data_IF_289267753320
#
_entry.id   IF_289267753320
#
_cell.length_a   1.000
_cell.length_b   1.000
_cell.length_c   1.000
_cell.angle_alpha   90.00
_cell.angle_beta   90.00
_cell.angle_gamma   90.00
#
_symmetry.space_group_name_H-M   'P 1'
#
loop_
_entity.id
_entity.type
_entity.pdbx_description
1 polymer ?
#
# COMPACT_ATOMS: atom_id res chain seq x y z
N UNK A 1 47.82 -20.88 -16.60
CA UNK A 1 47.68 -20.39 -15.15
C UNK A 1 45.65 -20.23 -14.71
N UNK A 2 45.17 -20.27 -15.95
CA UNK A 2 43.40 -19.77 -15.74
C UNK A 2 42.63 -20.86 -14.28
N UNK A 3 42.61 -22.37 -14.77
CA UNK A 3 41.91 -23.41 -13.78
C UNK A 3 41.86 -23.90 -12.91
N UNK A 4 43.38 -23.58 -12.77
CA UNK A 4 43.73 -23.76 -11.07
C UNK A 4 42.97 -22.71 -10.17
N UNK A 5 43.64 -21.00 -10.69
CA UNK A 5 42.21 -20.05 -9.68
C UNK A 5 41.14 -20.45 -9.87
N UNK A 6 40.54 -21.00 -10.89
CA UNK A 6 39.00 -21.04 -10.80
C UNK A 6 38.85 -22.53 -9.74
N UNK A 7 39.43 -23.46 -9.75
CA UNK A 7 38.71 -24.94 -8.81
C UNK A 7 39.42 -24.05 -7.33
N UNK A 8 40.14 -23.27 -7.08
CA UNK A 8 40.43 -22.40 -5.66
C UNK A 8 39.31 -21.83 -5.37
N UNK A 9 38.65 -20.79 -6.34
CA UNK A 9 37.58 -19.97 -6.32
C UNK A 9 36.58 -20.95 -6.03
N UNK A 10 36.04 -22.09 -6.29
CA UNK A 10 35.04 -23.32 -6.26
C UNK A 10 35.07 -23.82 -5.00
N UNK A 11 36.58 -23.85 -4.66
CA UNK A 11 36.61 -24.61 -3.14
C UNK A 11 35.78 -23.67 -2.43
N UNK A 12 36.58 -22.42 -2.35
CA UNK A 12 37.01 -21.60 -1.33
C UNK A 12 35.12 -21.35 -1.05
N UNK A 13 34.28 -21.08 -2.36
CA UNK A 13 33.10 -20.94 -2.19
C UNK A 13 32.11 -22.17 -1.40
N UNK A 14 32.55 -23.27 -1.74
CA UNK A 14 31.94 -24.22 -1.41
C UNK A 14 32.05 -24.56 0.24
N UNK A 15 33.60 -24.23 0.66
CA UNK A 15 33.57 -24.04 1.71
C UNK A 15 32.91 -23.07 2.70
N UNK A 16 32.91 -21.74 2.33
CA UNK A 16 32.42 -20.95 2.83
C UNK A 16 30.60 -20.75 3.34
N UNK A 17 30.36 -22.13 2.04
CA UNK A 17 28.37 -22.44 2.20
C UNK A 17 28.82 -23.41 3.27
N UNK A 18 29.40 -24.47 3.26
CA UNK A 18 29.73 -25.30 4.16
C UNK A 18 29.29 -24.75 5.91
N UNK A 19 30.23 -23.82 6.11
CA UNK A 19 30.58 -23.30 7.28
C UNK A 19 29.38 -22.25 7.67
N UNK A 20 29.37 -21.70 6.68
CA UNK A 20 27.67 -20.97 6.86
C UNK A 20 26.76 -22.14 7.37
N UNK A 21 26.41 -22.83 6.15
CA UNK A 21 25.37 -24.01 6.78
C UNK A 21 26.06 -24.48 8.41
N UNK A 22 26.94 -25.14 8.78
CA UNK A 22 27.03 -25.96 9.94
C UNK A 22 26.79 -24.42 11.16
N UNK A 23 27.39 -23.25 10.24
CA UNK A 23 26.88 -22.50 11.84
C UNK A 23 25.77 -22.12 12.51
N UNK A 24 24.58 -22.31 10.64
CA UNK A 24 23.22 -22.13 11.20
C UNK A 24 22.07 -23.00 11.62
N UNK A 25 23.19 -24.59 11.29
CA UNK A 25 22.24 -25.82 11.44
C UNK A 25 21.82 -25.92 12.69
N UNK A 26 21.90 -25.56 13.72
CA UNK A 26 21.74 -25.73 15.31
C UNK A 26 20.68 -24.40 15.08
N UNK A 27 20.00 -23.57 14.69
CA UNK A 27 19.28 -22.56 14.13
C UNK A 27 18.00 -23.33 13.25
N UNK A 28 18.96 -23.87 12.68
CA UNK A 28 17.85 -24.38 11.35
C UNK A 28 16.62 -25.64 12.16
N UNK A 29 17.74 -26.73 12.92
CA UNK A 29 16.87 -27.61 13.69
C UNK A 29 16.27 -27.02 14.82
N UNK A 30 16.38 -26.19 15.76
CA UNK A 30 15.57 -25.41 16.57
C UNK A 30 14.08 -25.10 15.73
N UNK A 31 13.84 -24.62 14.84
CA UNK A 31 13.29 -24.12 13.69
C UNK A 31 12.34 -25.53 13.34
N UNK A 32 12.85 -26.45 12.70
CA UNK A 32 12.26 -27.79 12.18
C UNK A 32 11.74 -28.78 13.63
N UNK A 33 12.18 -28.49 14.56
CA UNK A 33 11.38 -29.06 16.07
C UNK A 33 11.00 -27.95 16.95
N UNK A 34 10.70 -27.03 16.83
CA UNK A 34 9.65 -26.19 16.82
C UNK A 34 8.04 -26.17 16.16
N UNK A 35 8.49 -26.32 14.83
CA UNK A 35 7.55 -26.66 14.11
C UNK A 35 6.89 -27.94 14.28
N UNK A 36 7.56 -29.00 14.05
CA UNK A 36 7.30 -30.58 14.71
C UNK A 36 6.52 -30.47 16.06
N UNK A 37 6.96 -29.97 17.39
CA UNK A 37 6.43 -29.41 18.51
C UNK A 37 4.72 -29.09 18.23
N UNK A 38 4.35 -27.78 17.90
CA UNK A 38 3.10 -27.32 17.17
C UNK A 38 2.70 -28.09 16.23
N UNK A 39 2.83 -28.95 15.73
CA UNK A 39 1.91 -30.18 14.87
C UNK A 39 1.79 -31.51 15.75
N UNK A 40 2.27 -31.94 16.84
CA UNK A 40 2.36 -33.23 17.30
C UNK A 40 1.28 -33.01 18.50
N UNK A 41 1.27 -31.21 18.93
CA UNK A 41 0.37 -31.11 19.71
C UNK A 41 -1.73 -31.00 19.24
N UNK A 42 -1.67 -30.93 17.97
CA UNK A 42 -3.10 -31.04 17.35
C UNK A 42 -3.25 -32.04 16.74
N UNK A 43 -2.89 -33.64 16.76
CA UNK A 43 -3.02 -34.28 16.26
C UNK A 43 -3.85 -35.50 17.37
N UNK A 44 -3.55 -35.05 18.38
CA UNK A 44 -4.54 -35.93 19.64
C UNK A 44 -5.45 -35.13 20.46
N UNK A 45 -6.62 -35.24 19.81
CA UNK A 45 -7.97 -35.41 20.09
C UNK A 45 -9.13 -35.41 18.65
N UNK A 46 -10.21 -36.94 19.08
CA UNK A 46 -11.40 -37.59 18.11
C UNK A 46 -11.45 -36.62 16.70
N UNK A 47 -11.47 -37.26 15.55
CA UNK A 47 -12.50 -37.29 14.60
C UNK A 47 -13.54 -38.51 15.48
N UNK A 48 -14.66 -37.60 15.30
CA UNK A 48 -15.82 -38.14 15.15
C UNK A 48 -16.79 -37.49 13.77
N UNK A 49 -16.83 -38.35 12.93
CA UNK A 49 -17.90 -37.96 11.71
C UNK A 49 -19.06 -36.82 11.89
N UNK A 50 -18.99 -35.74 11.03
CA UNK A 50 -19.59 -34.56 11.88
C UNK A 50 -20.79 -34.97 10.31
N UNK A 51 -21.99 -35.38 10.00
CA UNK A 51 -23.04 -35.18 9.37
C UNK A 51 -23.35 -33.74 8.46
N UNK A 52 -23.29 -33.15 7.71
CA UNK A 52 -23.80 -31.68 6.98
C UNK A 52 -24.69 -31.23 7.87
N UNK A 53 -23.91 -30.37 9.02
CA UNK A 53 -24.95 -29.13 9.63
C UNK A 53 -25.08 -28.65 8.30
N UNK A 54 -26.29 -28.25 8.41
CA UNK A 54 -27.50 -27.33 7.92
C UNK A 54 -26.90 -26.07 8.35
N UNK A 55 -26.10 -25.21 7.22
CA UNK A 55 -26.04 -24.01 7.74
C UNK A 55 -27.54 -23.26 8.57
N UNK A 56 -27.42 -22.56 9.52
CA UNK A 56 -28.47 -21.91 10.77
C UNK A 56 -28.17 -20.45 9.92
N UNK A 57 -29.11 -20.74 8.71
CA UNK A 57 -29.59 -19.22 8.31
C UNK A 57 -30.57 -18.30 9.58
N UNK A 58 -29.93 -17.55 10.75
CA UNK A 58 -30.10 -16.63 11.76
C UNK A 58 -28.80 -15.77 11.79
N UNK A 59 -28.60 -14.87 11.16
CA UNK A 59 -28.39 -13.48 11.18
C UNK A 59 -29.47 -12.58 10.83
N UNK A 60 -30.39 -12.77 11.30
CA UNK A 60 -31.92 -11.91 11.55
C UNK A 60 -31.65 -10.21 11.46
N UNK A 61 -30.77 -9.45 10.46
CA UNK A 61 -30.55 -7.94 10.74
C UNK A 61 -30.92 -7.41 8.87
N UNK A 62 -31.07 -8.28 8.06
CA UNK A 62 -31.26 -8.02 6.87
C UNK A 62 -32.69 -8.17 6.24
N UNK A 63 -33.73 -8.24 6.85
CA UNK A 63 -34.72 -8.23 6.32
C UNK A 63 -35.62 -7.07 7.27
N UNK A 64 -34.97 -5.83 6.26
CA UNK A 64 -35.83 -4.50 6.12
C UNK A 64 -36.98 -4.55 5.40
N UNK A 65 -38.44 -4.75 5.48
CA UNK A 65 -39.16 -4.95 4.61
C UNK A 65 -38.87 -3.72 3.48
N UNK A 66 -38.74 -4.04 2.14
CA UNK A 66 -38.64 -2.87 1.75
C UNK A 66 -40.02 -1.97 0.74
N UNK A 67 -40.87 -1.19 1.94
CA UNK A 67 -41.73 -0.45 1.61
C UNK A 67 -40.94 0.28 0.32
N UNK A 68 -41.52 -0.31 -1.05
CA UNK A 68 -41.43 0.74 -1.95
C UNK A 68 -41.48 1.64 -2.47
N UNK A 69 -40.50 2.62 -1.90
CA UNK A 69 -40.45 3.96 -2.62
C UNK A 69 -39.02 3.70 -3.29
N UNK A 70 -39.02 3.60 -4.67
CA UNK A 70 -37.93 3.97 -5.44
C UNK A 70 -36.88 4.88 -5.10
N UNK A 71 -35.76 4.40 -4.24
CA UNK A 71 -34.45 5.53 -3.86
C UNK A 71 -34.34 5.99 -5.64
N UNK A 72 -34.49 7.49 -5.49
CA UNK A 72 -33.61 8.66 -6.84
C UNK A 72 -32.87 8.37 -6.73
N UNK A 73 -31.94 8.35 -7.87
CA UNK A 73 -30.62 8.91 -8.22
C UNK A 73 -30.07 9.85 -7.36
N UNK A 74 -30.95 10.93 -7.01
CA UNK A 74 -31.06 12.03 -5.65
C UNK A 74 -30.83 11.66 -4.70
N UNK A 75 -31.55 11.14 -4.17
CA UNK A 75 -31.66 10.68 -2.57
C UNK A 75 -29.96 9.72 -2.38
N UNK A 76 -29.83 8.78 -3.34
CA UNK A 76 -28.31 8.54 -3.59
C UNK A 76 -27.22 9.26 -3.89
N UNK A 77 -27.60 10.35 -4.38
CA UNK A 77 -26.36 11.36 -4.45
C UNK A 77 -26.06 12.08 -3.27
N UNK A 78 -27.38 12.44 -2.62
CA UNK A 78 -27.10 12.94 -1.09
C UNK A 78 -26.89 12.71 -0.06
N UNK A 79 -27.50 11.02 -0.18
CA UNK A 79 -27.19 10.27 1.03
C UNK A 79 -25.31 10.17 0.83
N UNK A 80 -24.77 9.73 -0.54
CA UNK A 80 -23.03 9.95 -0.58
C UNK A 80 -22.34 11.42 0.17
N UNK A 81 -23.01 12.49 0.00
CA UNK A 81 -22.84 13.51 0.07
C UNK A 81 -22.88 13.83 1.10
N UNK A 82 -23.55 13.31 2.17
CA UNK A 82 -23.81 13.07 3.49
C UNK A 82 -23.15 12.42 4.37
N UNK A 83 -22.42 11.24 3.92
CA UNK A 83 -21.64 10.35 4.59
C UNK A 83 -19.94 10.36 4.13
N UNK A 84 -19.66 11.17 3.08
CA UNK A 84 -18.65 11.03 2.42
C UNK A 84 -17.91 13.00 2.47
N UNK A 85 -18.71 14.00 2.39
CA UNK A 85 -18.47 15.24 2.41
C UNK A 85 -17.86 15.57 4.11
N UNK A 86 -16.35 15.81 3.95
CA UNK A 86 -15.76 15.62 5.24
C UNK A 86 -16.04 17.15 5.92
N UNK A 87 -16.26 16.98 6.76
CA UNK A 87 -16.50 18.03 7.68
C UNK A 87 -15.33 18.62 8.94
N UNK A 88 -14.36 19.32 7.95
CA UNK A 88 -12.70 19.94 8.24
C UNK A 88 -13.36 21.11 9.55
N UNK A 89 -14.98 21.14 10.11
CA UNK A 89 -14.90 22.07 11.51
C UNK A 89 -15.41 20.75 12.39
N UNK A 90 -15.25 19.90 12.53
CA UNK A 90 -15.90 19.08 13.47
C UNK A 90 -14.55 18.80 14.42
N UNK A 91 -15.89 19.39 15.88
CA UNK A 91 -14.72 19.53 17.17
C UNK A 91 -13.75 18.49 17.94
N UNK A 92 -12.66 18.15 17.60
CA UNK A 92 -12.37 17.16 18.31
C UNK A 92 -11.88 17.13 19.96
N UNK A 93 -12.42 16.53 20.59
CA UNK A 93 -12.19 15.82 22.29
C UNK A 93 -10.82 15.78 22.66
N UNK A 94 -9.93 15.04 21.73
CA UNK A 94 -8.89 14.58 21.96
C UNK A 94 -7.74 15.28 20.64
N UNK A 95 -6.56 14.25 20.52
CA UNK A 95 -5.68 14.48 19.92
C UNK A 95 -6.11 13.62 18.47
N UNK A 96 -6.28 14.60 16.84
CA UNK A 96 -6.61 13.80 15.60
C UNK A 96 -5.46 12.56 15.80
N UNK A 97 -4.50 12.64 15.95
CA UNK A 97 -3.79 11.45 15.95
C UNK A 97 -3.81 10.31 16.64
N UNK A 98 -4.43 10.47 17.87
CA UNK A 98 -4.67 9.79 18.60
C UNK A 98 -6.10 8.86 18.25
N UNK A 99 -7.40 9.54 17.70
CA UNK A 99 -8.77 9.15 16.74
C UNK A 99 -7.96 8.48 15.96
N UNK A 100 -7.34 8.99 15.14
CA UNK A 100 -7.09 8.12 13.51
C UNK A 100 -6.27 6.99 14.34
N UNK A 101 -5.25 7.01 15.14
CA UNK A 101 -4.63 5.80 15.66
C UNK A 101 -5.96 4.88 16.09
N UNK A 102 -6.59 5.10 17.13
CA UNK A 102 -7.44 4.07 17.46
C UNK A 102 -8.73 3.69 16.41
N UNK A 103 -8.96 3.97 15.46
CA UNK A 103 -9.76 3.52 14.01
C UNK A 103 -8.66 1.98 13.33
N UNK A 104 -7.84 2.22 13.36
CA UNK A 104 -6.82 1.05 12.85
C UNK A 104 -7.48 -0.50 13.61
N UNK A 105 -8.19 -1.17 12.37
CA UNK A 105 -8.04 -2.72 12.80
C UNK A 105 -7.70 -4.11 11.65
N UNK A 106 -7.66 -5.00 12.23
CA UNK A 106 -6.85 -5.97 11.40
C UNK A 106 -7.72 -5.89 10.11
N UNK A 107 -9.02 -5.26 10.17
CA UNK A 107 -10.08 -5.15 8.65
C UNK A 107 -10.64 -4.00 8.32
N UNK A 108 -9.93 -2.58 8.62
CA UNK A 108 -10.13 -1.51 8.19
C UNK A 108 -8.91 -0.34 9.17
N UNK A 109 -8.96 0.79 8.17
CA UNK A 109 -7.95 1.35 8.81
C UNK A 109 -8.77 2.86 9.27
N UNK A 110 -10.04 2.89 9.05
CA UNK A 110 -10.94 3.96 9.36
C UNK A 110 -12.33 3.61 9.55
N UNK A 111 -13.31 3.80 10.13
CA UNK A 111 -14.31 3.56 10.39
C UNK A 111 -15.67 4.03 9.26
N UNK A 112 -16.44 3.23 8.66
CA UNK A 112 -17.70 3.21 7.72
C UNK A 112 -18.01 5.16 8.22
N UNK A 113 -18.63 5.38 9.45
CA UNK A 113 -19.02 6.69 10.26
C UNK A 113 -18.28 7.29 11.00
N UNK A 114 -16.97 7.85 9.92
CA UNK A 114 -15.60 8.43 10.55
C UNK A 114 -16.23 10.06 10.36
N UNK A 115 -17.02 10.89 11.65
CA UNK A 115 -17.36 11.85 11.54
C UNK A 115 -16.04 12.93 11.96
N UNK A 116 -15.01 12.25 12.29
CA UNK A 116 -14.04 13.54 12.54
C UNK A 116 -12.46 13.11 11.70
N UNK A 117 -13.17 12.65 10.56
CA UNK A 117 -12.35 12.53 9.64
C UNK A 117 -11.91 13.29 8.83
N UNK A 118 -12.86 15.02 8.53
CA UNK A 118 -12.67 15.87 8.34
C UNK A 118 -11.64 16.41 8.73
N UNK A 119 -12.00 16.80 10.27
CA UNK A 119 -10.87 17.33 11.16
C UNK A 119 -9.49 16.86 11.30
N UNK A 120 -9.58 15.59 11.26
CA UNK A 120 -8.18 14.81 11.02
C UNK A 120 -7.22 15.20 9.62
N UNK A 121 -8.15 14.95 8.86
CA UNK A 121 -7.28 15.43 7.77
C UNK A 121 -7.28 17.32 7.39
N UNK A 122 -7.68 18.12 7.70
CA UNK A 122 -7.39 19.33 7.80
C UNK A 122 -6.11 19.64 8.60
N UNK A 123 -5.84 18.68 9.83
CA UNK A 123 -4.85 18.68 10.56
C UNK A 123 -3.64 18.44 9.83
N UNK A 124 -3.81 17.29 9.09
CA UNK A 124 -2.92 16.89 8.32
C UNK A 124 -2.68 17.98 7.22
N UNK A 125 -3.34 18.54 6.60
CA UNK A 125 -2.94 19.83 5.48
C UNK A 125 -2.62 21.33 5.98
N UNK A 126 -2.54 21.26 7.57
CA UNK A 126 -2.69 22.54 7.91
C UNK A 126 -1.35 22.57 9.25
N UNK A 127 -1.15 21.49 9.81
CA UNK A 127 -0.13 21.10 10.69
C UNK A 127 1.45 21.45 10.47
N UNK A 128 2.14 22.27 11.61
CA UNK A 128 3.65 22.64 10.96
C UNK A 128 4.05 21.40 11.32
N UNK A 129 5.23 21.66 9.77
CA UNK A 129 5.81 20.49 9.60
C UNK A 129 6.84 20.69 10.29
N UNK A 130 7.63 19.85 11.49
CA UNK A 130 8.73 20.25 12.41
C UNK A 130 9.98 19.51 12.07
N UNK A 131 10.09 18.17 11.38
CA UNK A 131 11.04 17.60 10.46
C UNK A 131 10.76 17.16 9.06
N UNK A 132 11.54 16.99 8.37
CA UNK A 132 11.81 16.59 6.94
C UNK A 132 12.88 15.90 6.60
N UNK A 133 13.04 14.81 5.96
CA UNK A 133 13.64 13.67 5.12
C UNK A 133 13.15 12.33 4.37
N UNK A 134 14.17 12.00 3.56
CA UNK A 134 14.01 10.76 2.82
C UNK A 134 13.63 9.65 3.35
N UNK A 135 12.74 8.64 3.21
CA UNK A 135 13.40 7.30 3.41
C UNK A 135 14.51 6.39 2.76
N UNK A 136 15.05 5.21 3.50
CA UNK A 136 15.55 4.60 2.90
C UNK A 136 15.27 3.66 1.55
N UNK A 137 14.45 3.47 1.76
CA UNK A 137 14.01 2.46 0.57
C UNK A 137 12.63 2.96 0.16
N UNK A 138 12.33 2.29 -0.98
CA UNK A 138 11.21 2.44 -2.14
C UNK A 138 11.94 3.12 -3.58
N UNK A 139 11.25 2.96 -4.44
CA UNK A 139 11.18 2.80 -5.56
C UNK A 139 11.00 4.90 -6.57
N UNK A 140 10.50 5.09 -6.17
CA UNK A 140 10.07 6.57 -6.03
C UNK A 140 10.29 7.59 -5.43
N UNK A 141 10.19 9.05 -5.32
CA UNK A 141 10.75 10.19 -4.59
C UNK A 141 9.42 10.13 -3.79
N UNK A 142 10.38 10.38 -2.60
CA UNK A 142 8.99 10.93 -1.23
C UNK A 142 9.55 11.47 -0.02
N UNK A 143 9.44 12.00 0.85
CA UNK A 143 9.90 12.22 2.01
C UNK A 143 9.00 12.21 2.81
N UNK A 144 9.43 11.78 4.24
CA UNK A 144 8.65 11.36 5.54
C UNK A 144 8.69 12.99 6.30
N UNK A 145 7.82 13.25 6.72
CA UNK A 145 8.05 14.32 7.46
C UNK A 145 6.98 14.17 8.79
N UNK A 146 7.52 14.83 9.87
CA UNK A 146 6.65 14.73 10.71
C UNK A 146 5.93 16.37 10.61
N UNK A 147 4.40 16.18 11.60
CA UNK A 147 3.47 17.01 11.45
C UNK A 147 3.35 17.01 13.09
N UNK A 148 3.63 18.41 13.87
CA UNK A 148 3.57 19.14 15.07
C UNK A 148 3.98 18.02 15.89
N UNK A 149 5.06 17.80 16.11
CA UNK A 149 6.33 16.81 16.50
C UNK A 149 5.51 15.55 16.86
N UNK A 150 4.62 15.45 16.37
CA UNK A 150 3.65 14.84 17.03
C UNK A 150 3.34 12.91 15.67
N UNK A 151 3.04 13.52 14.25
CA UNK A 151 2.34 12.28 13.54
C UNK A 151 3.07 12.25 12.57
N UNK A 152 3.59 11.29 12.09
CA UNK A 152 4.49 10.88 10.63
C UNK A 152 3.43 11.05 9.68
N UNK A 153 4.11 11.44 8.51
CA UNK A 153 3.29 11.40 7.07
C UNK A 153 4.49 11.19 6.29
N UNK A 154 4.19 10.66 5.21
CA UNK A 154 4.81 10.41 3.65
C UNK A 154 4.40 11.76 2.93
N UNK A 155 4.94 12.38 2.45
CA UNK A 155 4.62 13.40 1.27
C UNK A 155 4.99 12.82 0.18
N UNK A 156 4.39 12.66 -1.10
CA UNK A 156 5.01 12.78 -2.49
C UNK A 156 4.42 13.89 -3.16
N UNK A 157 5.37 14.48 -3.69
CA UNK A 157 5.21 15.93 -5.04
C UNK A 157 4.47 15.67 -5.84
N UNK A 158 4.31 16.30 -6.72
CA UNK A 158 3.37 16.61 -7.93
C UNK A 158 4.93 16.41 -8.87
N UNK A 159 4.97 15.69 -9.43
CA UNK A 159 5.54 15.28 -10.97
C UNK A 159 4.93 16.15 -12.32
N UNK A 160 3.47 15.93 -12.21
CA UNK A 160 3.00 15.86 -13.02
C UNK A 160 1.80 16.63 -13.60
N UNK A 161 1.52 17.39 -14.45
CA UNK A 161 0.27 18.32 -15.04
C UNK A 161 -1.21 17.35 -15.02
N UNK A 162 -2.16 17.63 -14.43
CA UNK A 162 -3.33 16.80 -14.01
C UNK A 162 -3.81 16.13 -15.54
N UNK A 163 -3.66 16.39 -16.58
CA UNK A 163 -3.69 16.12 -18.22
C UNK A 163 -2.65 15.49 -18.78
N UNK A 164 -1.53 15.32 -17.79
CA UNK A 164 -0.59 14.35 -18.59
C UNK A 164 -1.27 12.91 -18.42
N UNK A 165 -0.97 12.61 -19.47
CA UNK A 165 -0.38 11.33 -20.23
C UNK A 165 0.09 10.43 -19.85
N UNK A 166 0.29 9.15 -19.31
CA UNK A 166 1.32 8.56 -19.10
C UNK A 166 1.19 7.30 -20.29
N UNK A 167 2.67 6.94 -21.20
CA UNK A 167 2.71 6.13 -22.14
C UNK A 167 3.87 5.30 -21.87
N UNK A 168 4.14 3.69 -22.31
CA UNK A 168 4.73 3.13 -22.64
C UNK A 168 3.86 1.94 -21.93
N UNK A 169 4.91 0.95 -20.97
CA UNK A 169 4.46 0.04 -20.17
C UNK A 169 3.16 0.41 -19.18
N UNK A 170 2.69 -0.27 -18.72
CA UNK A 170 1.50 -0.54 -17.77
C UNK A 170 2.02 0.40 -16.79
N UNK A 171 3.25 0.14 -16.14
CA UNK A 171 3.35 0.58 -14.99
C UNK A 171 4.68 1.35 -14.96
N UNK A 172 4.81 2.61 -15.90
CA UNK A 172 5.66 3.58 -16.63
C UNK A 172 5.32 4.82 -15.67
N UNK A 173 6.22 5.62 -15.37
CA UNK A 173 6.10 6.77 -14.88
C UNK A 173 6.44 7.01 -13.18
N UNK A 174 6.21 8.30 -13.06
CA UNK A 174 6.27 8.61 -11.54
C UNK A 174 5.17 8.65 -10.33
N UNK A 175 4.83 8.29 -9.59
CA UNK A 175 3.74 8.54 -8.98
C UNK A 175 2.81 9.47 -8.68
N UNK A 176 1.86 9.60 -9.27
CA UNK A 176 1.04 10.74 -9.33
C UNK A 176 0.34 11.23 -7.89
N UNK A 177 0.73 12.44 -7.27
CA UNK A 177 0.13 13.01 -6.03
C UNK A 177 -0.70 12.59 -5.76
N UNK A 178 -1.68 13.61 -7.08
CA UNK A 178 -3.39 13.44 -7.31
C UNK A 178 -4.16 11.52 -7.33
N UNK A 179 -3.12 10.74 -7.72
CA UNK A 179 -3.93 9.40 -8.17
C UNK A 179 -3.70 9.40 -6.37
N UNK A 180 -3.32 9.24 -5.32
CA UNK A 180 -3.16 8.72 -4.04
C UNK A 180 -4.36 9.25 -3.51
N UNK A 181 -5.02 10.46 -3.83
CA UNK A 181 -5.90 11.22 -3.17
C UNK A 181 -7.23 10.52 -3.71
N UNK A 182 -6.76 10.37 -5.06
CA UNK A 182 -8.44 10.20 -5.35
C UNK A 182 -8.42 8.36 -5.19
N UNK A 183 -7.26 8.17 -5.24
CA UNK A 183 -7.51 6.10 -4.98
C UNK A 183 -8.23 5.89 -3.21
N UNK A 184 -7.60 7.00 -2.42
CA UNK A 184 -8.54 7.15 -1.10
C UNK A 184 -9.65 7.55 -0.72
N UNK A 185 -10.31 8.03 -1.50
CA UNK A 185 -11.66 8.71 -1.68
C UNK A 185 -12.69 7.93 -2.70
N UNK A 186 -11.81 6.86 -3.61
CA UNK A 186 -12.77 5.46 -4.19
C UNK A 186 -12.50 4.77 -3.48
N UNK A 187 -11.85 4.13 -2.65
CA UNK A 187 -11.69 3.08 -1.97
C UNK A 187 -12.71 3.49 -0.52
N UNK A 188 -13.09 4.76 -0.04
CA UNK A 188 -13.69 4.64 0.68
C UNK A 188 -15.33 4.91 -0.10
N UNK A 189 -15.80 5.05 -1.27
CA UNK A 189 -16.75 5.11 -1.79
C UNK A 189 -16.85 3.70 -1.85
N UNK A 190 -15.84 3.04 -2.46
CA UNK A 190 -16.20 1.36 -2.44
C UNK A 190 -16.35 0.54 -1.12
N UNK A 191 -16.27 1.53 -0.01
CA UNK A 191 -16.71 0.87 1.36
C UNK A 191 -15.34 -0.44 1.99
N UNK A 192 -14.42 -0.40 1.16
CA UNK A 192 -13.04 -1.09 1.00
C UNK A 192 -12.72 -0.41 2.39
N UNK A 193 -12.33 0.95 3.03
CA UNK A 193 -12.20 0.94 3.88
C UNK A 193 -10.08 1.01 4.31
N UNK A 194 -9.62 0.21 3.38
CA UNK A 194 -7.66 -0.31 3.38
C UNK A 194 -6.80 0.63 2.57
N UNK A 195 -7.31 2.12 2.92
CA UNK A 195 -5.90 3.16 2.19
C UNK A 195 -5.79 3.60 3.12
N UNK A 196 -4.71 4.24 3.29
CA UNK A 196 -4.62 5.55 4.76
C UNK A 196 -4.92 6.51 4.53
N UNK A 197 -5.32 7.64 5.00
CA UNK A 197 -5.80 8.83 5.05
C UNK A 197 -4.73 9.62 4.12
N UNK A 198 -5.15 10.17 2.94
CA UNK A 198 -4.60 11.02 2.44
C UNK A 198 -5.20 12.16 1.98
N UNK A 199 -4.86 13.37 2.21
CA UNK A 199 -4.41 14.84 1.73
C UNK A 199 -3.85 15.45 0.67
N UNK A 200 -4.18 16.16 0.08
CA UNK A 200 -3.20 16.97 -0.76
C UNK A 200 -2.48 18.17 0.18
N UNK A 201 -1.41 18.79 -0.08
CA UNK A 201 -1.17 20.05 0.61
C UNK A 201 0.00 20.27 -0.52
N UNK A 202 -0.01 22.11 -0.59
CA UNK A 202 1.13 23.05 -1.14
C UNK A 202 1.85 23.84 0.29
N UNK A 203 2.95 23.53 -0.12
CA UNK A 203 4.30 23.35 1.10
C UNK A 203 4.87 24.64 0.62
N UNK A 204 5.30 25.73 1.37
CA UNK A 204 6.36 26.73 1.02
C UNK A 204 7.45 26.14 0.96
N UNK A 205 8.36 25.89 -0.32
CA UNK A 205 9.73 25.09 0.34
C UNK A 205 10.52 25.40 1.77
N UNK A 206 11.01 26.76 1.04
CA UNK A 206 12.10 27.79 2.01
C UNK A 206 11.71 28.10 3.25
N UNK A 207 10.28 28.02 3.93
CA UNK A 207 9.90 28.25 5.06
C UNK A 207 9.27 27.02 5.87
N UNK A 208 9.01 26.05 5.22
CA UNK A 208 7.98 24.93 5.88
C UNK A 208 9.23 23.23 5.63
N UNK A 209 9.96 23.41 4.43
CA UNK A 209 10.96 22.18 4.66
C UNK A 209 12.67 22.34 4.64
N UNK A 210 12.96 23.24 3.84
CA UNK A 210 14.17 23.96 4.43
C UNK A 210 14.81 23.58 5.67
N UNK A 211 14.18 24.74 6.60
CA UNK A 211 14.69 25.20 7.78
C UNK A 211 14.60 23.58 8.39
N UNK A 212 13.75 22.65 8.67
CA UNK A 212 13.33 20.99 9.40
C UNK A 212 14.01 20.02 8.61
N UNK A 213 14.73 20.41 7.84
CA UNK A 213 15.55 19.06 6.68
C UNK A 213 16.53 18.53 7.20
N UNK A 214 16.95 17.06 7.31
CA UNK A 214 17.79 16.36 8.09
C UNK A 214 19.25 17.23 7.25
N UNK A 215 20.25 16.79 7.69
CA UNK A 215 22.33 17.03 7.16
C UNK A 215 21.39 16.76 5.05
N UNK A 216 21.26 15.05 5.03
CA UNK A 216 21.25 14.41 3.97
C UNK A 216 20.10 14.79 3.22
N UNK A 217 19.18 15.44 3.73
CA UNK A 217 18.04 15.73 2.42
C UNK A 217 18.48 17.22 1.96
N UNK A 218 19.35 17.88 2.61
CA UNK A 218 19.96 19.29 2.17
C UNK A 218 20.92 18.61 1.42
N UNK A 219 21.55 18.27 0.83
CA UNK A 219 22.28 17.68 0.01
C UNK A 219 22.09 17.49 -0.65
N UNK A 220 20.52 17.15 -1.32
CA UNK A 220 19.88 16.87 -2.58
C UNK A 220 18.84 17.94 -2.68
N UNK A 221 19.28 19.09 -2.41
CA UNK A 221 18.43 20.53 -3.01
C UNK A 221 19.32 21.22 -4.07
N UNK A 222 18.97 21.42 -4.92
CA UNK A 222 19.43 22.27 -5.71
C UNK A 222 18.31 23.66 -6.54
N UNK A 223 18.96 24.59 -7.52
CA UNK A 223 18.17 25.48 -7.89
C UNK A 223 18.40 24.91 -9.24
N UNK A 224 16.97 25.36 -10.03
CA UNK A 224 16.62 25.25 -11.53
C UNK A 224 15.75 26.57 -12.10
N UNK A 225 16.28 26.86 -12.83
CA UNK A 225 15.44 27.87 -13.80
C UNK A 225 15.03 28.79 -12.38
N UNK A 226 15.76 29.22 -10.88
CA UNK A 226 15.34 30.31 -10.03
C UNK A 226 14.09 29.89 -8.86
N UNK A 227 13.87 28.10 -8.99
CA UNK A 227 13.29 27.82 -8.26
C UNK A 227 14.18 26.70 -7.77
N UNK A 228 13.39 26.28 -6.15
CA UNK A 228 14.08 25.42 -4.96
C UNK A 228 13.50 23.87 -5.66
N UNK A 229 14.49 23.30 -5.73
CA UNK A 229 14.33 21.75 -6.28
C UNK A 229 15.11 21.03 -5.20
N UNK A 230 14.35 19.59 -5.30
CA UNK A 230 15.00 18.48 -4.57
C UNK A 230 14.94 16.80 -5.24
N UNK A 231 15.96 16.14 -5.23
CA UNK A 231 15.92 14.71 -5.42
C UNK A 231 16.23 13.86 -4.92
N UNK A 232 16.32 14.19 -3.58
CA UNK A 232 16.09 13.16 -2.38
C UNK A 232 17.06 11.80 -2.08
N UNK A 233 16.55 10.74 -2.38
CA UNK A 233 16.98 9.43 -2.13
C UNK A 233 16.00 8.27 -2.76
N UNK A 234 15.90 7.59 -3.28
CA UNK A 234 15.26 6.56 -3.80
C UNK A 234 15.98 5.34 -5.04
N UNK A 235 15.48 4.57 -5.28
CA UNK A 235 16.17 3.39 -6.27
C UNK A 235 15.93 3.96 -7.49
N UNK A 236 15.21 5.41 -8.06
CA UNK A 236 15.42 5.84 -9.50
C UNK A 236 15.72 7.08 -9.19
N UNK A 237 16.27 7.90 -7.96
CA UNK A 237 16.78 9.10 -7.71
C UNK A 237 18.16 9.06 -7.68
N UNK A 238 18.70 9.40 -8.77
CA UNK A 238 20.20 9.67 -8.53
C UNK A 238 20.55 11.07 -8.78
N UNK A 239 20.26 11.90 -8.96
CA UNK A 239 21.02 12.89 -9.67
C UNK A 239 19.33 13.98 -9.94
N UNK A 240 20.34 15.34 -9.70
CA UNK A 240 19.30 16.37 -10.68
C UNK A 240 17.93 16.09 -11.31
N UNK A 241 18.23 15.25 -12.48
CA UNK A 241 17.61 15.12 -13.41
C UNK A 241 16.27 14.05 -12.79
N UNK A 242 16.19 13.49 -11.54
CA UNK A 242 14.90 13.15 -11.12
C UNK A 242 14.90 13.93 -10.04
N UNK A 243 14.97 15.01 -10.04
CA UNK A 243 14.51 16.02 -9.42
C UNK A 243 12.71 16.48 -9.53
N UNK A 244 11.87 17.28 -8.72
CA UNK A 244 10.53 18.43 -8.37
C UNK A 244 11.07 19.20 -8.10
N UNK A 245 10.55 20.80 -8.80
CA UNK A 245 11.23 22.01 -8.51
C UNK A 245 9.90 22.90 -7.96
N UNK A 246 10.13 24.01 -7.29
CA UNK A 246 8.54 24.25 -6.83
C UNK A 246 8.40 25.06 -7.66
N UNK A 247 7.32 25.55 -7.63
CA UNK A 247 6.52 27.21 -8.56
C UNK A 247 6.09 28.17 -7.89
N UNK A 248 6.96 28.87 -7.87
CA UNK A 248 6.77 30.53 -6.96
C UNK A 248 7.17 30.02 -5.77
N UNK A 249 8.13 29.30 -5.21
CA UNK A 249 8.38 28.89 -4.32
C UNK A 249 7.53 27.85 -3.25
N UNK A 250 6.59 27.22 -4.26
CA UNK A 250 5.65 26.39 -3.32
C UNK A 250 5.57 24.80 -4.26
N UNK A 251 5.42 23.87 -3.73
CA UNK A 251 5.57 22.28 -3.82
C UNK A 251 4.17 22.10 -3.41
N UNK A 252 3.48 21.57 -4.91
CA UNK A 252 2.42 20.83 -3.99
C UNK A 252 2.58 19.12 -4.28
N UNK A 253 1.94 18.64 -3.18
CA UNK A 253 1.98 17.39 -3.04
C UNK A 253 0.71 16.59 -2.06
N UNK A 254 0.99 15.22 -2.33
CA UNK A 254 0.09 14.62 -0.97
C UNK A 254 0.39 14.00 0.14
N UNK A 255 0.16 13.87 1.22
CA UNK A 255 0.31 13.20 2.41
C UNK A 255 -0.51 12.07 2.56
N UNK A 256 0.16 11.08 2.64
CA UNK A 256 -0.21 9.82 3.22
C UNK A 256 0.10 9.90 4.88
N UNK A 257 -1.01 9.56 5.62
CA UNK A 257 -0.94 9.39 7.05
C UNK A 257 0.14 7.91 7.32
N UNK A 258 0.63 8.01 8.11
CA UNK A 258 1.71 6.71 8.76
C UNK A 258 0.54 6.41 9.92
N UNK A 259 0.94 4.71 9.11
CA UNK A 259 0.42 3.54 10.41
C UNK A 259 0.71 3.97 11.85
N UNK A 260 -0.14 3.65 12.32
CA UNK A 260 0.37 4.11 13.86
C UNK A 260 1.37 2.72 14.65
N UNK A 261 2.28 2.85 15.52
CA UNK A 261 4.07 1.93 15.86
C UNK A 261 3.25 0.54 15.84
N UNK A 262 1.93 0.46 16.26
CA UNK A 262 1.54 -1.07 16.80
C UNK A 262 1.20 -1.64 15.75
N UNK A 263 1.19 -1.30 14.76
CA UNK A 263 0.30 -1.90 13.39
C UNK A 263 1.97 -2.33 12.63
N UNK A 264 2.70 -3.12 12.97
CA UNK A 264 3.40 -3.28 12.20
C UNK A 264 3.36 -3.85 10.76
N UNK A 265 4.04 -3.99 9.20
CA UNK A 265 3.90 -4.46 8.07
C UNK A 265 4.52 -5.36 7.68
N UNK A 266 3.55 -6.75 7.36
CA UNK A 266 4.51 -7.92 6.94
C UNK A 266 4.00 -7.44 5.12
N UNK A 267 5.48 -7.66 4.69
CA UNK A 267 6.15 -7.71 3.17
C UNK A 267 5.30 -8.93 2.53
N UNK A 268 4.76 -8.98 1.40
CA UNK A 268 4.23 -9.80 0.41
C UNK A 268 4.75 -10.16 -0.84
N UNK A 269 5.31 -10.84 -1.92
CA UNK A 269 5.07 -11.15 -3.02
C UNK A 269 3.88 -11.11 -3.70
N UNK A 270 3.02 -10.09 -4.46
CA UNK A 270 1.75 -10.55 -5.15
C UNK A 270 1.83 -11.94 -6.01
N UNK A 271 0.93 -12.83 -5.71
CA UNK A 271 1.52 -13.84 -6.87
C UNK A 271 0.70 -12.83 -8.56
N UNK A 272 0.13 -12.41 -9.06
CA UNK A 272 -0.14 -11.83 -10.14
C UNK A 272 1.21 -10.95 -10.60
N UNK A 273 2.41 -10.66 -9.62
CA UNK A 273 3.21 -9.70 -10.19
C UNK A 273 3.74 -9.87 -11.69
N UNK A 274 3.81 -8.67 -12.23
CA UNK A 274 4.91 -8.58 -13.81
C UNK A 274 5.85 -9.02 -13.59
N UNK A 275 6.55 -9.15 -14.59
CA UNK A 275 7.97 -9.28 -14.51
C UNK A 275 8.82 -8.35 -14.23
N UNK A 276 8.39 -7.38 -14.93
CA UNK A 276 9.29 -5.69 -14.90
C UNK A 276 10.29 -6.16 -15.89
N UNK A 277 10.57 -6.44 -16.59
CA UNK A 277 11.63 -6.89 -17.41
C UNK A 277 11.35 -7.18 -19.29
N UNK A 278 11.86 -6.58 -19.87
CA UNK A 278 10.76 -6.15 -21.57
C UNK A 278 11.59 -7.73 -22.44
N UNK A 279 10.32 -7.73 -22.86
CA UNK A 279 10.03 -9.39 -23.52
C UNK A 279 9.55 -10.28 -22.93
N UNK A 280 10.00 -10.16 -21.34
CA UNK A 280 9.74 -11.70 -20.05
C UNK A 280 8.33 -11.45 -19.78
N UNK A 281 6.98 -12.47 -20.39
CA UNK A 281 5.99 -12.60 -19.84
C UNK A 281 5.76 -13.34 -18.39
N UNK A 282 5.23 -12.58 -17.19
CA UNK A 282 5.11 -14.17 -15.83
C UNK A 282 4.11 -14.67 -16.68
N UNK A 283 4.15 -15.91 -15.59
CA UNK A 283 3.40 -17.30 -15.50
C UNK A 283 2.04 -17.23 -15.64
N UNK A 284 1.38 -16.39 -14.80
CA UNK A 284 -0.08 -15.57 -14.87
C UNK A 284 -0.74 -15.23 -16.02
N UNK A 285 0.41 -14.55 -17.22
CA UNK A 285 0.18 -14.40 -18.54
C UNK A 285 0.09 -15.08 -19.57
N UNK A 286 0.57 -16.33 -19.54
CA UNK A 286 0.72 -17.65 -20.31
C UNK A 286 -0.11 -19.10 -19.80
N UNK A 287 -0.51 -18.69 -18.59
CA UNK A 287 -1.09 -19.91 -17.60
C UNK A 287 -2.30 -19.61 -17.81
N UNK A 288 -3.63 -20.51 -18.21
CA UNK A 288 -4.74 -19.96 -17.84
C UNK A 288 -5.43 -20.49 -16.58
N UNK A 289 -4.37 -21.48 -16.09
CA UNK A 289 -4.73 -21.76 -14.93
C UNK A 289 -4.25 -21.94 -13.75
N UNK A 290 -3.50 -20.59 -13.63
CA UNK A 290 -2.43 -19.88 -12.87
C UNK A 290 -3.14 -19.93 -11.43
N UNK A 291 -4.47 -19.77 -11.33
CA UNK A 291 -4.88 -19.08 -9.81
C UNK A 291 -5.19 -20.65 -9.53
N UNK A 292 -5.46 -22.01 -10.17
CA UNK A 292 -5.37 -23.13 -9.21
C UNK A 292 -3.86 -23.69 -8.64
N UNK A 293 -2.75 -22.65 -8.82
CA UNK A 293 -1.87 -23.05 -8.30
C UNK A 293 -1.17 -22.16 -6.92
N UNK A 294 -1.96 -20.98 -7.33
CA UNK A 294 -2.44 -19.96 -6.34
C UNK A 294 -3.09 -20.95 -5.18
N UNK A 295 -4.60 -20.61 -5.22
CA UNK A 295 -4.85 -21.80 -4.61
C UNK A 295 -4.93 -22.72 -3.86
N UNK A 296 -3.70 -23.41 -4.09
CA UNK A 296 -2.72 -25.04 -3.28
C UNK A 296 -2.20 -24.36 -2.47
N UNK A 297 -1.54 -22.80 -2.71
CA UNK A 297 -0.54 -22.09 -1.57
C UNK A 297 -1.22 -21.93 -0.22
N UNK A 298 -0.60 -22.16 1.07
CA UNK A 298 -1.76 -22.11 2.14
C UNK A 298 -1.80 -21.13 2.71
N UNK A 299 -1.39 -19.76 1.86
CA UNK A 299 -1.62 -18.76 2.29
C UNK A 299 -3.02 -18.27 1.72
N UNK A 300 -3.16 -19.15 0.86
CA UNK A 300 -4.30 -18.27 -0.31
C UNK A 300 -5.72 -19.43 -0.14
N UNK A 301 -5.50 -21.00 0.19
CA UNK A 301 -6.00 -21.54 0.20
C UNK A 301 -7.28 -21.71 1.18
N UNK A 302 -7.14 -20.55 2.13
CA UNK A 302 -8.18 -20.47 3.13
C UNK A 302 -7.88 -18.65 3.61
N UNK A 303 -9.00 -18.83 4.19
CA UNK A 303 -9.52 -17.64 5.06
C UNK A 303 -9.66 -16.47 3.96
N UNK A 304 -9.44 -15.53 4.13
CA UNK A 304 -9.53 -14.03 3.04
C UNK A 304 -8.95 -13.16 2.55
N UNK A 305 -7.54 -14.09 2.67
CA UNK A 305 -6.36 -12.96 1.68
C UNK A 305 -6.65 -13.18 -0.06
N UNK A 306 -7.57 -14.56 -0.51
CA UNK A 306 -7.35 -14.31 -2.41
C UNK A 306 -8.67 -13.05 -2.26
N UNK A 307 -9.66 -12.78 -1.85
CA UNK A 307 -10.92 -12.33 -1.81
C UNK A 307 -10.35 -10.72 -1.57
N UNK A 308 -9.36 -10.66 -0.69
CA UNK A 308 -8.63 -9.36 -0.71
C UNK A 308 -8.46 -8.73 -1.77
N UNK A 309 -7.43 -9.85 -2.01
CA UNK A 309 -6.25 -9.81 -3.55
C UNK A 309 -7.34 -9.61 -4.75
N UNK A 310 -8.89 -10.06 -4.78
CA UNK A 310 -9.81 -9.89 -5.82
C UNK A 310 -10.81 -8.40 -5.74
N UNK A 311 -10.29 -8.09 -4.69
CA UNK A 311 -11.18 -6.63 -4.24
C UNK A 311 -9.94 -6.06 -4.76
N UNK A 312 -8.96 -6.11 -4.44
CA UNK A 312 -7.60 -4.84 -4.45
C UNK A 312 -7.69 -5.03 -6.31
N UNK A 313 -7.56 -6.12 -7.08
CA UNK A 313 -7.63 -5.98 -8.36
C UNK A 313 -8.40 -5.62 -9.08
N UNK A 314 -10.19 -5.45 -8.76
CA UNK A 314 -11.75 -4.85 -9.34
C UNK A 314 -11.04 -3.30 -9.06
N UNK A 315 -10.69 -2.73 -7.39
CA UNK A 315 -9.83 -1.32 -6.95
C UNK A 315 -9.07 -0.79 -7.82
N UNK A 316 -7.53 -1.58 -8.15
CA UNK A 316 -6.48 -1.51 -9.06
C UNK A 316 -6.91 -1.15 -10.65
N UNK A 317 -7.68 -1.59 -11.54
CA UNK A 317 -8.07 -1.85 -12.55
C UNK A 317 -9.25 -0.13 -13.07
N UNK A 318 -10.11 -0.23 -11.52
CA UNK A 318 -10.59 0.63 -11.88
C UNK A 318 -9.88 2.35 -11.50
N UNK A 319 -8.69 1.97 -10.92
CA UNK A 319 -7.78 3.52 -11.44
C UNK A 319 -6.87 3.12 -12.13
N UNK A 320 -6.76 1.70 -12.71
CA UNK A 320 -5.32 1.83 -14.10
C UNK A 320 -4.09 1.48 -13.09
N UNK A 321 -4.07 0.96 -11.93
CA UNK A 321 -2.74 0.69 -11.19
C UNK A 321 -2.37 -0.63 -11.41
N UNK A 322 -1.40 -0.39 -12.69
CA UNK A 322 -0.49 -2.04 -12.88
C UNK A 322 0.37 -2.58 -12.25
N UNK A 323 0.98 -1.56 -11.11
CA UNK A 323 2.21 -1.50 -10.37
C UNK A 323 2.05 -2.54 -9.18
N UNK A 324 1.07 -3.04 -9.20
CA UNK A 324 0.64 -3.73 -7.27
C UNK A 324 1.83 -5.12 -7.61
N UNK A 325 2.74 -5.34 -7.76
CA UNK A 325 3.50 -6.17 -7.60
C UNK A 325 4.21 -6.90 -5.45
N UNK A 326 3.28 -6.28 -4.67
CA UNK A 326 3.62 -6.65 -3.88
C UNK A 326 2.45 -6.08 -2.51
N UNK A 327 2.15 -6.11 -1.67
CA UNK A 327 0.73 -6.06 -0.87
C UNK A 327 1.42 -6.03 0.67
N UNK A 328 1.09 -5.38 1.40
CA UNK A 328 1.04 -5.80 2.71
C UNK A 328 -0.04 -5.92 3.63
N UNK A 329 0.50 -6.53 4.75
CA UNK A 329 -0.84 -6.89 6.09
C UNK A 329 0.13 -6.29 7.16
N UNK A 330 -0.89 -6.96 8.45
CA UNK A 330 -0.78 -6.48 9.81
C UNK A 330 -0.01 -7.58 10.22
N UNK A 331 0.99 -7.21 10.88
CA UNK A 331 1.80 -8.98 11.32
C UNK A 331 1.49 -9.10 12.61
N UNK A 332 1.26 -10.64 12.72
CA UNK A 332 0.79 -10.79 13.75
C UNK A 332 -0.96 -11.45 14.36
N UNK A 333 -1.64 -10.75 12.78
CA UNK A 333 -3.09 -10.66 12.84
C UNK A 333 -3.47 -11.86 11.75
N UNK A 334 -3.81 -12.98 11.59
CA UNK A 334 -4.24 -13.72 11.07
C UNK A 334 -5.63 -13.34 10.12
N UNK A 335 -6.61 -12.71 10.94
CA UNK A 335 -7.43 -11.67 10.11
C UNK A 335 -7.35 -10.62 9.19
N UNK A 336 -5.74 -10.29 9.14
CA UNK A 336 -5.37 -8.85 8.63
C UNK A 336 -5.50 -8.75 6.67
N UNK A 337 -6.11 -7.79 6.65
CA UNK A 337 -6.32 -7.39 5.55
C UNK A 337 -4.98 -6.82 4.27
N UNK A 338 -5.24 -7.06 3.68
CA UNK A 338 -4.41 -6.51 2.21
C UNK A 338 -4.50 -5.06 2.29
N UNK A 339 -3.78 -4.42 2.57
CA UNK A 339 -3.05 -2.87 3.02
C UNK A 339 -3.35 -2.23 1.84
N UNK A 340 -4.02 -1.31 1.17
CA UNK A 340 -3.99 -0.66 -0.10
C UNK A 340 -2.86 0.83 -0.34
N UNK A 341 -1.58 0.22 0.22
CA UNK A 341 -0.32 1.07 -0.18
C UNK A 341 -0.30 1.67 -1.57
N UNK A 342 0.40 2.65 -1.44
CA UNK A 342 1.60 3.08 -3.12
C UNK A 342 0.15 3.05 -4.49
N UNK A 343 -0.57 3.61 -4.40
CA UNK A 343 -1.60 3.97 -4.96
C UNK A 343 -1.64 4.93 -6.07
N UNK A 344 0.06 5.59 -5.80
CA UNK A 344 0.97 6.75 -6.84
C UNK A 344 0.56 6.46 -7.70
N UNK A 345 0.64 5.10 -9.09
CA UNK A 345 1.08 4.65 -10.18
C UNK A 345 -0.26 4.13 -10.64
N UNK A 346 -1.39 5.26 -10.20
CA UNK A 346 -2.61 5.19 -11.15
C UNK A 346 -3.12 6.19 -11.96
N UNK A 347 -4.54 6.36 -12.29
CA UNK A 347 -5.36 7.37 -13.36
C UNK A 347 -4.08 7.70 -14.48
N UNK A 348 -3.66 6.70 -15.04
CA UNK A 348 -2.39 6.72 -16.19
C UNK A 348 -2.53 7.70 -16.99
N UNK A 349 -3.87 6.97 -17.90
CA UNK A 349 -3.83 7.09 -19.08
C UNK A 349 -5.61 6.74 -19.17
N UNK A 350 -6.07 7.72 -19.78
CA UNK A 350 -7.81 7.69 -19.54
C UNK A 350 -7.95 7.14 -20.65
N UNK A 351 -7.13 6.60 -21.42
CA UNK A 351 -7.89 6.23 -22.89
C UNK A 351 -7.45 4.47 -22.96
N UNK A 352 -7.03 4.08 -21.69
CA UNK A 352 -6.43 2.67 -22.17
C UNK A 352 -7.15 2.33 -20.72
N UNK A 353 -7.63 0.74 -21.03
CA UNK A 353 -8.29 0.08 -19.60
C UNK A 353 -7.52 -1.14 -19.64
N UNK A 354 -6.37 -1.35 -18.80
CA UNK A 354 -5.53 -2.60 -19.02
C UNK A 354 -6.43 -3.56 -18.26
N UNK A 355 -6.70 -4.25 -18.64
CA UNK A 355 -7.42 -5.64 -18.77
C UNK A 355 -6.85 -6.57 -17.72
N UNK A 356 -5.55 -6.47 -18.07
CA UNK A 356 -4.62 -7.54 -17.33
C UNK A 356 -4.45 -7.35 -15.47
N UNK A 357 -5.07 -5.88 -15.33
CA UNK A 357 -4.64 -5.98 -13.86
C UNK A 357 -6.04 -6.74 -13.69
N UNK A 358 -7.13 -7.53 -14.02
CA UNK A 358 -8.48 -7.73 -13.51
C UNK A 358 -8.07 -9.90 -13.48
N UNK A 359 -6.66 -10.12 -14.05
CA UNK A 359 -6.53 -11.39 -13.68
C UNK A 359 -6.40 -12.27 -12.66
N UNK A 360 -6.51 -11.90 -11.62
CA UNK A 360 -6.94 -12.74 -10.19
C UNK A 360 -8.43 -12.52 -10.68
N UNK A 361 -9.40 -11.71 -10.78
CA UNK A 361 -10.77 -11.76 -11.05
C UNK A 361 -11.08 -12.97 -12.08
N UNK A 362 -10.80 -13.13 -13.31
CA UNK A 362 -10.93 -13.95 -14.07
C UNK A 362 -10.22 -15.38 -14.60
N UNK A 363 -9.17 -15.31 -13.68
CA UNK A 363 -8.67 -16.72 -13.32
C UNK A 363 -9.42 -17.43 -12.55
N UNK A 364 -9.28 -16.63 -11.27
CA UNK A 364 -10.59 -17.28 -9.87
C UNK A 364 -11.55 -17.27 -9.82
N UNK A 365 -12.61 -17.03 -10.81
CA UNK A 365 -13.51 -16.51 -11.24
C UNK A 365 -14.15 -15.83 -9.55
#
# INVERSE_FOLDING_TARGET
MKTKVRLLFIGAAIFVIYVSYKILEPELLRYKNAYKSKWMSTEGQNANEAEPRTVATSNSSFNREMNGSEITKQQIIQTMIENYKPNFFYPLEESPWDIAAKWVEPRQIYPENAKELGAILKAMSQGTITSADFGQRGTQLKLTLLIDNAQKVVFKPAWYPRDYVVTGTPYSGRDRHNGEIAAFYLGSLLGLRRIPLVIGRRIHFEKEILPVSTSRLITTFFEKDGESCFYGRCRYCMGPEDGVCTTNGVIEGTLVLWMPSQFKLTLHKHPWSRTYREGVQAKWETDDHYCDKVKSSPYYSTGHRLLDIIDTCIFDYLIGNADRHHYETFEGYEDSMLIMLDNGKSFGNPDIDEFSILAPLYQCC
#
